data_IF_769387176475
#
_entry.id   IF_769387176475
#
_cell.length_a   1.000
_cell.length_b   1.000
_cell.length_c   1.000
_cell.angle_alpha   90.00
_cell.angle_beta   90.00
_cell.angle_gamma   90.00
#
_symmetry.space_group_name_H-M   'P 1'
#
loop_
_entity.id
_entity.type
_entity.pdbx_description
1 polymer ?
#
# COMPACT_ATOMS: atom_id res chain seq x y z
N UNK A 1 13.26 16.97 2.52
CA UNK A 1 13.16 18.21 2.85
C UNK A 1 13.10 18.83 4.00
N UNK A 2 13.23 18.02 5.04
CA UNK A 2 12.63 18.30 6.57
C UNK A 2 11.82 19.54 7.02
N UNK A 3 11.10 19.53 5.88
CA UNK A 3 10.09 20.70 6.04
C UNK A 3 8.73 20.09 6.95
N UNK A 4 7.97 20.68 7.74
CA UNK A 4 6.38 20.11 8.40
C UNK A 4 5.62 19.54 7.16
N UNK A 5 4.85 18.89 7.74
CA UNK A 5 3.62 18.79 6.57
C UNK A 5 2.46 19.59 6.23
N UNK A 6 2.20 20.54 6.55
CA UNK A 6 2.08 21.81 6.62
C UNK A 6 1.98 22.63 5.47
N UNK A 7 3.50 22.62 5.20
CA UNK A 7 4.46 23.30 3.96
C UNK A 7 4.42 23.04 2.28
N UNK A 8 3.65 21.20 2.68
CA UNK A 8 3.58 20.58 1.38
C UNK A 8 1.89 20.77 1.02
N UNK A 9 2.22 21.39 -0.66
CA UNK A 9 0.65 21.37 -0.90
C UNK A 9 0.82 19.94 -2.21
N UNK A 10 0.27 19.30 -2.52
CA UNK A 10 0.14 18.48 -3.55
C UNK A 10 -1.04 18.80 -4.46
N UNK A 11 -1.22 18.72 -6.21
CA UNK A 11 -2.08 19.00 -6.98
C UNK A 11 -2.81 17.93 -7.00
N UNK A 12 -4.17 18.14 -7.51
CA UNK A 12 -4.95 17.42 -7.82
C UNK A 12 -4.61 16.43 -9.27
N UNK A 13 -4.37 15.33 -9.14
CA UNK A 13 -4.45 14.59 -10.71
C UNK A 13 -5.08 14.94 -12.25
N UNK A 14 -4.10 15.82 -12.92
CA UNK A 14 -5.16 16.12 -14.01
C UNK A 14 -3.93 15.51 -14.97
N UNK A 15 -4.23 15.18 -16.24
CA UNK A 15 -3.01 15.23 -17.23
C UNK A 15 -2.34 15.97 -17.93
N UNK A 16 -3.37 17.17 -18.03
CA UNK A 16 -2.21 17.92 -18.63
C UNK A 16 -1.26 18.83 -17.68
N UNK A 17 -1.59 18.81 -16.57
CA UNK A 17 -0.27 19.23 -15.30
C UNK A 17 0.24 18.40 -14.37
N UNK A 18 -0.26 17.02 -14.21
CA UNK A 18 0.49 15.82 -13.68
C UNK A 18 1.59 15.22 -14.53
N UNK A 19 2.78 14.57 -14.11
CA UNK A 19 3.77 13.78 -15.26
C UNK A 19 2.71 12.24 -15.51
N UNK A 20 3.32 11.85 -16.31
CA UNK A 20 2.56 10.78 -16.60
C UNK A 20 3.04 9.21 -15.57
N UNK A 21 1.89 8.62 -14.78
CA UNK A 21 1.96 7.65 -14.40
C UNK A 21 1.06 6.61 -14.65
N UNK A 22 1.40 5.59 -14.95
CA UNK A 22 0.75 4.18 -15.94
C UNK A 22 -0.49 4.01 -14.90
N UNK A 23 -0.66 3.79 -13.96
CA UNK A 23 -2.06 3.44 -12.96
C UNK A 23 -1.64 3.22 -11.59
N UNK A 24 -2.46 3.52 -10.73
CA UNK A 24 -2.96 2.93 -9.03
C UNK A 24 -3.21 1.69 -9.44
N UNK A 25 -2.26 0.26 -9.25
CA UNK A 25 -2.60 -0.49 -8.98
C UNK A 25 -1.46 -1.88 -8.71
N UNK A 26 -1.57 -3.10 -8.41
CA UNK A 26 -0.77 -4.15 -8.47
C UNK A 26 0.14 -3.24 -6.94
N UNK A 27 -0.73 -2.59 -6.51
CA UNK A 27 -0.09 -2.43 -4.78
C UNK A 27 1.20 -1.29 -4.82
N UNK A 28 1.19 -1.04 -6.32
CA UNK A 28 2.66 -0.08 -6.52
C UNK A 28 3.16 1.43 -5.83
N UNK A 29 2.33 2.01 -5.80
CA UNK A 29 2.16 3.53 -5.68
C UNK A 29 3.34 4.08 -4.85
N UNK A 30 3.40 3.46 -3.31
CA UNK A 30 4.11 3.93 -2.56
C UNK A 30 5.63 3.56 -2.36
N UNK A 31 5.40 2.55 -3.43
CA UNK A 31 7.20 1.93 -3.98
C UNK A 31 8.00 3.05 -5.07
N UNK A 32 6.85 2.80 -6.08
CA UNK A 32 7.29 3.61 -7.53
C UNK A 32 7.28 4.95 -7.73
N UNK A 33 5.80 5.83 -6.57
CA UNK A 33 5.65 7.19 -7.34
C UNK A 33 6.44 7.88 -5.92
N UNK A 34 6.67 6.82 -4.76
CA UNK A 34 7.44 7.23 -3.09
C UNK A 34 8.90 7.41 -3.82
N UNK A 35 9.44 6.86 -4.41
CA UNK A 35 10.61 6.56 -5.16
C UNK A 35 11.00 7.55 -5.95
N UNK A 36 9.96 7.85 -6.47
CA UNK A 36 9.95 9.29 -7.97
C UNK A 36 9.89 10.70 -6.85
N UNK A 37 9.58 10.67 -6.44
CA UNK A 37 8.99 12.02 -5.26
C UNK A 37 10.32 12.23 -4.30
N UNK A 38 10.67 10.88 -3.49
CA UNK A 38 11.99 11.06 -2.97
C UNK A 38 13.46 11.40 -3.87
N UNK A 39 13.61 10.62 -4.93
CA UNK A 39 14.85 11.26 -5.97
C UNK A 39 14.52 12.79 -6.41
N UNK A 40 13.18 13.10 -6.73
CA UNK A 40 13.08 14.44 -6.96
C UNK A 40 13.43 15.25 -5.72
N UNK A 41 13.28 15.06 -4.67
CA UNK A 41 13.61 16.03 -3.80
C UNK A 41 14.49 15.80 -3.08
N UNK A 42 15.59 14.90 -3.62
CA UNK A 42 17.13 14.45 -3.53
C UNK A 42 18.23 15.63 -4.61
N UNK A 43 17.06 16.18 -5.75
CA UNK A 43 17.57 17.09 -6.69
C UNK A 43 17.66 18.12 -6.11
N UNK A 44 16.32 18.51 -5.28
CA UNK A 44 15.87 19.98 -5.17
C UNK A 44 16.33 20.46 -3.92
N UNK A 45 17.29 19.37 -2.90
CA UNK A 45 17.65 19.51 -1.76
C UNK A 45 19.12 20.05 -2.38
N UNK A 46 19.85 19.39 -3.30
CA UNK A 46 21.37 19.34 -4.07
C UNK A 46 21.35 20.85 -4.69
N UNK A 47 20.30 21.63 -5.12
CA UNK A 47 19.49 22.91 -5.41
C UNK A 47 19.93 23.79 -4.75
N UNK A 48 19.03 23.52 -3.56
CA UNK A 48 18.54 24.28 -2.39
C UNK A 48 20.19 24.70 -1.68
N UNK A 49 20.92 23.41 -1.41
CA UNK A 49 22.04 23.75 -0.81
C UNK A 49 22.71 24.25 -1.42
N UNK A 50 23.53 24.42 -2.78
CA UNK A 50 24.21 24.89 -3.72
C UNK A 50 23.78 26.72 -3.59
N UNK A 51 22.55 26.61 -3.68
CA UNK A 51 21.85 28.22 -3.36
C UNK A 51 22.43 29.10 -1.68
N UNK A 52 22.30 28.28 -1.08
CA UNK A 52 22.80 28.54 0.40
C UNK A 52 24.10 28.54 0.40
N UNK A 53 24.84 27.57 -0.17
CA UNK A 53 26.17 27.63 -0.08
C UNK A 53 26.81 29.04 -0.50
N UNK A 54 26.41 29.55 -2.20
CA UNK A 54 26.47 30.85 -2.63
C UNK A 54 26.62 32.02 -1.35
N UNK A 55 24.85 31.99 -1.16
CA UNK A 55 24.57 33.03 0.19
C UNK A 55 25.49 32.98 1.02
N UNK A 56 26.09 32.31 1.94
CA UNK A 56 27.07 31.66 3.11
C UNK A 56 28.22 31.68 3.03
N UNK A 57 28.57 32.19 2.20
CA UNK A 57 30.44 32.00 1.18
C UNK A 57 30.65 30.68 1.49
N UNK A 58 30.24 29.36 1.96
CA UNK A 58 30.37 28.42 2.39
C UNK A 58 31.26 27.18 1.40
N UNK A 59 31.37 26.21 1.91
CA UNK A 59 31.46 25.07 0.94
C UNK A 59 29.86 24.34 1.38
N UNK A 60 29.15 23.90 0.11
CA UNK A 60 28.41 22.83 0.65
C UNK A 60 28.06 21.71 1.31
N UNK A 61 29.34 21.38 1.82
CA UNK A 61 29.77 20.26 2.11
C UNK A 61 29.79 20.38 3.84
N UNK A 62 29.59 21.68 4.17
CA UNK A 62 29.71 22.27 5.66
C UNK A 62 28.51 22.54 5.61
N UNK A 63 27.26 22.46 5.24
CA UNK A 63 26.01 22.76 5.28
C UNK A 63 24.60 21.56 5.71
N UNK A 64 24.12 21.96 6.99
CA UNK A 64 23.40 21.36 7.36
C UNK A 64 21.72 21.78 7.33
N UNK A 65 20.97 20.55 6.93
CA UNK A 65 19.46 20.96 6.45
C UNK A 65 18.70 20.60 8.10
N UNK A 66 18.30 21.92 8.66
CA UNK A 66 17.33 21.40 10.09
C UNK A 66 15.89 21.65 9.60
N UNK A 67 15.09 20.36 10.95
CA UNK A 67 13.78 20.20 10.96
C UNK A 67 13.14 21.75 10.63
N UNK A 68 12.40 22.35 9.64
CA UNK A 68 11.60 23.47 9.78
C UNK A 68 12.31 24.60 8.74
N UNK A 69 13.34 23.46 7.30
CA UNK A 69 13.69 24.18 6.47
C UNK A 69 14.79 25.57 6.76
N UNK A 70 15.47 25.45 8.01
CA UNK A 70 16.68 26.42 8.20
C UNK A 70 18.46 26.00 7.30
N UNK A 71 19.12 26.04 7.10
CA UNK A 71 20.22 25.67 6.13
C UNK A 71 21.46 26.51 6.90
N UNK A 72 22.03 25.52 7.89
CA UNK A 72 23.06 26.41 8.58
C UNK A 72 24.50 26.14 8.27
N UNK A 73 25.71 26.76 8.47
CA UNK A 73 27.03 26.29 8.74
C UNK A 73 26.93 25.77 9.63
N UNK A 74 27.90 24.48 9.80
CA UNK A 74 28.19 23.35 10.73
C UNK A 74 29.62 24.31 11.14
N UNK A 75 29.75 24.66 12.63
CA UNK A 75 30.40 25.24 13.61
C UNK A 75 30.44 26.46 13.88
N UNK A 76 29.51 27.46 12.79
CA UNK A 76 29.20 28.97 12.92
C UNK A 76 27.68 28.89 13.46
N UNK A 77 27.80 30.30 13.39
CA UNK A 77 26.48 30.90 13.64
C UNK A 77 25.52 31.79 12.74
N UNK A 78 26.27 31.68 11.01
CA UNK A 78 25.75 31.66 10.00
C UNK A 78 24.81 30.43 9.64
N UNK A 79 23.48 30.94 9.23
CA UNK A 79 22.83 30.10 8.55
C UNK A 79 21.38 31.56 7.68
N UNK A 80 21.03 30.61 6.77
CA UNK A 80 20.15 31.44 6.23
C UNK A 80 18.48 30.35 6.38
N UNK A 81 17.73 30.57 5.58
CA UNK A 81 16.11 29.63 5.38
C UNK A 81 15.47 29.48 4.27
N UNK A 82 14.82 28.39 4.22
CA UNK A 82 14.07 28.12 2.71
C UNK A 82 13.04 29.10 2.21
N UNK A 83 12.74 29.99 2.97
CA UNK A 83 12.08 31.58 2.71
C UNK A 83 13.44 32.05 1.51
N UNK A 84 14.77 32.63 2.66
CA UNK A 84 15.28 33.58 1.82
C UNK A 84 16.12 32.83 0.75
N UNK A 85 16.11 31.52 0.65
CA UNK A 85 16.65 31.05 -0.64
C UNK A 85 15.92 30.60 -1.70
N UNK A 86 14.69 30.81 -1.60
CA UNK A 86 13.45 30.66 -2.79
C UNK A 86 13.51 32.17 -2.65
N UNK A 87 13.49 33.10 -2.41
CA UNK A 87 13.63 34.77 -2.66
C UNK A 87 14.51 34.88 -3.50
N UNK A 88 15.81 34.48 -3.02
CA UNK A 88 17.04 34.99 -3.87
C UNK A 88 16.85 34.05 -5.15
N UNK A 89 16.60 32.44 -5.11
CA UNK A 89 16.01 31.76 -6.38
C UNK A 89 15.33 32.46 -7.54
N UNK A 90 14.55 33.30 -7.01
CA UNK A 90 13.43 33.95 -7.51
C UNK A 90 13.61 35.10 -8.22
N UNK A 91 14.68 36.29 -7.52
CA UNK A 91 14.59 37.22 -8.11
C UNK A 91 16.22 37.34 -8.47
N UNK A 92 17.32 36.53 -8.42
CA UNK A 92 18.29 36.82 -8.74
C UNK A 92 19.08 35.43 -9.79
N UNK A 93 18.13 34.12 -9.39
CA UNK A 93 19.32 33.04 -10.15
C UNK A 93 18.42 32.65 -11.32
N UNK A 94 16.91 33.08 -11.30
CA UNK A 94 15.96 32.60 -12.56
C UNK A 94 14.99 31.03 -11.88
N UNK A 95 14.78 30.78 -10.77
CA UNK A 95 13.99 30.67 -10.38
C UNK A 95 12.70 30.01 -10.98
N UNK A 96 11.71 28.66 -10.31
CA UNK A 96 11.71 28.08 -9.12
C UNK A 96 12.57 27.47 -9.15
N UNK A 97 13.17 26.64 -8.04
CA UNK A 97 13.95 26.01 -7.46
C UNK A 97 13.22 24.12 -7.73
N UNK A 98 13.09 23.52 -8.82
CA UNK A 98 12.23 22.20 -9.52
C UNK A 98 13.57 21.08 -8.90
N UNK A 99 12.89 20.15 -8.81
CA UNK A 99 13.39 18.92 -9.23
C UNK A 99 12.36 17.64 -10.24
N UNK A 100 13.13 16.73 -10.19
CA UNK A 100 12.04 16.00 -11.32
C UNK A 100 13.22 14.45 -11.49
N UNK A 101 12.08 13.62 -11.71
CA UNK A 101 12.79 12.20 -11.32
C UNK A 101 11.47 10.99 -11.85
N UNK A 102 11.88 10.45 -12.50
CA UNK A 102 11.23 9.01 -13.45
C UNK A 102 11.93 8.07 -13.16
N UNK A 103 10.53 7.13 -12.69
CA UNK A 103 11.25 5.76 -11.73
C UNK A 103 10.46 4.94 -12.77
N UNK A 104 11.42 3.72 -13.46
CA UNK A 104 11.03 2.34 -14.25
C UNK A 104 11.68 1.53 -13.20
N UNK A 105 11.11 0.44 -12.88
CA UNK A 105 11.86 -1.44 -12.90
C UNK A 105 13.23 -1.26 -13.82
N UNK A 106 13.98 -1.80 -13.74
CA UNK A 106 15.13 -2.24 -14.87
C UNK A 106 14.89 -3.63 -15.15
N UNK A 107 15.47 -4.02 -16.59
CA UNK A 107 15.33 -5.38 -17.30
C UNK A 107 14.79 -4.90 -18.59
N UNK A 108 15.64 -5.60 -19.68
CA UNK A 108 14.66 -5.53 -21.33
C UNK A 108 13.09 -6.07 -20.97
N UNK A 109 12.60 -5.09 -21.02
CA UNK A 109 10.94 -4.75 -21.34
C UNK A 109 10.57 -5.27 -22.78
N UNK A 110 11.50 -4.79 -23.56
CA UNK A 110 10.77 -4.95 -25.21
C UNK A 110 12.56 -5.11 -25.87
N UNK A 111 12.75 -6.06 -26.62
CA UNK A 111 14.04 -5.87 -27.34
C UNK A 111 13.24 -5.37 -28.53
N UNK A 112 14.04 -4.15 -29.06
CA UNK A 112 13.87 -3.23 -30.48
C UNK A 112 14.36 -4.25 -31.56
N UNK A 113 14.88 -4.81 -31.77
CA UNK A 113 14.89 -5.46 -33.20
C UNK A 113 14.59 -6.74 -33.46
N UNK A 114 13.60 -7.17 -32.40
CA UNK A 114 12.83 -8.40 -32.57
C UNK A 114 11.44 -8.00 -32.12
N UNK A 115 11.13 -6.44 -31.87
CA UNK A 115 9.89 -6.48 -31.40
C UNK A 115 8.84 -6.69 -30.63
N UNK A 116 9.60 -7.64 -30.07
CA UNK A 116 9.25 -8.33 -28.75
C UNK A 116 9.42 -7.95 -27.56
N UNK A 117 7.95 -8.17 -26.59
CA UNK A 117 8.30 -8.10 -25.14
C UNK A 117 8.28 -9.17 -24.74
N UNK A 118 9.63 -9.12 -23.91
CA UNK A 118 9.61 -10.48 -22.90
C UNK A 118 9.51 -9.87 -21.49
N UNK A 119 9.58 -11.03 -20.71
CA UNK A 119 8.38 -10.86 -18.71
C UNK A 119 7.27 -9.56 -19.35
N UNK A 120 6.61 -10.85 -18.44
CA UNK A 120 5.28 -9.86 -18.03
C UNK A 120 5.37 -8.62 -17.17
N UNK A 121 4.49 -7.87 -16.86
CA UNK A 121 5.28 -6.74 -15.93
C UNK A 121 5.54 -7.01 -14.41
N UNK A 122 4.73 -8.05 -13.87
CA UNK A 122 4.91 -9.22 -13.23
C UNK A 122 6.42 -9.62 -12.36
N UNK A 123 7.05 -9.87 -13.52
CA UNK A 123 8.08 -10.61 -12.93
C UNK A 123 9.27 -10.10 -13.06
N UNK A 124 9.37 -8.69 -13.28
CA UNK A 124 10.22 -7.37 -12.60
C UNK A 124 9.81 -7.01 -11.14
N UNK A 125 8.89 -7.34 -10.81
CA UNK A 125 8.36 -6.49 -9.60
C UNK A 125 9.36 -6.84 -8.25
N UNK A 126 10.35 -6.26 -7.90
CA UNK A 126 11.39 -6.03 -7.53
C UNK A 126 11.08 -6.65 -5.75
N UNK A 127 9.93 -6.20 -5.49
CA UNK A 127 9.65 -5.99 -4.15
C UNK A 127 8.19 -7.09 -3.86
N UNK A 128 8.68 -8.07 -2.49
CA UNK A 128 7.47 -8.92 -2.50
C UNK A 128 7.27 -8.61 -0.77
N UNK A 129 5.92 -8.93 -0.54
CA UNK A 129 5.52 -7.97 0.65
C UNK A 129 4.59 -10.00 1.00
N UNK A 130 4.89 -10.09 2.29
CA UNK A 130 5.18 -11.13 3.14
C UNK A 130 3.93 -10.55 4.22
N UNK A 131 2.95 -12.09 4.32
CA UNK A 131 1.85 -11.70 5.61
C UNK A 131 1.28 -13.27 6.12
N UNK A 132 0.96 -13.21 6.68
CA UNK A 132 0.73 -14.41 8.32
C UNK A 132 -0.86 -13.72 8.72
N UNK A 133 -2.08 -14.76 7.94
CA UNK A 133 -3.68 -14.39 8.67
C UNK A 133 -3.70 -15.38 9.56
N UNK A 134 -4.11 -14.79 10.78
CA UNK A 134 -5.17 -16.13 11.25
C UNK A 134 -6.57 -15.50 12.02
N UNK A 135 -6.97 -16.51 11.79
CA UNK A 135 -9.11 -16.23 12.32
C UNK A 135 -9.66 -17.03 12.99
N UNK A 136 -10.23 -16.52 14.44
CA UNK A 136 -11.27 -17.43 15.17
C UNK A 136 -12.61 -17.17 14.45
N UNK A 137 -13.06 -18.31 14.17
CA UNK A 137 -14.80 -18.22 14.09
C UNK A 137 -15.70 -19.44 14.78
N UNK A 138 -16.50 -18.60 15.11
CA UNK A 138 -17.66 -19.71 15.13
C UNK A 138 -18.86 -20.28 14.58
N UNK A 139 -19.24 -21.40 14.80
CA UNK A 139 -19.99 -22.05 13.60
C UNK A 139 -20.99 -22.56 14.53
N UNK A 140 -22.20 -21.90 13.70
CA UNK A 140 -23.60 -22.94 14.09
C UNK A 140 -23.67 -24.33 13.00
N UNK A 141 -23.52 -25.43 13.76
CA UNK A 141 -23.55 -26.84 13.13
C UNK A 141 -24.70 -27.21 12.76
N UNK A 142 -26.16 -26.73 13.10
CA UNK A 142 -27.78 -27.02 13.00
C UNK A 142 -27.64 -25.82 11.40
N UNK A 143 -26.91 -24.80 11.34
CA UNK A 143 -27.60 -23.64 10.50
C UNK A 143 -26.58 -23.25 9.38
N UNK A 144 -25.11 -23.97 9.61
CA UNK A 144 -24.04 -23.85 8.81
C UNK A 144 -23.84 -22.46 8.38
N UNK A 145 -24.30 -21.18 9.42
CA UNK A 145 -23.61 -19.81 9.87
C UNK A 145 -22.55 -19.64 10.61
N UNK A 146 -20.86 -19.04 9.87
CA UNK A 146 -20.13 -19.08 10.37
C UNK A 146 -19.90 -17.67 10.55
N UNK A 147 -19.18 -16.85 11.75
CA UNK A 147 -19.51 -15.61 12.70
C UNK A 147 -17.64 -15.47 12.57
N UNK A 148 -17.12 -14.82 12.21
CA UNK A 148 -15.63 -14.69 12.73
C UNK A 148 -15.54 -13.62 13.20
N UNK A 149 -14.95 -13.95 14.58
CA UNK A 149 -14.69 -13.32 15.38
C UNK A 149 -13.91 -12.79 15.82
N UNK A 150 -12.71 -13.12 15.70
CA UNK A 150 -11.13 -12.29 15.55
C UNK A 150 -10.06 -12.73 14.32
N UNK A 151 -9.75 -11.62 14.03
CA UNK A 151 -8.76 -11.92 13.05
C UNK A 151 -6.95 -11.34 13.62
N UNK A 152 -6.35 -12.03 13.43
CA UNK A 152 -4.77 -11.70 13.91
C UNK A 152 -3.99 -11.59 12.07
N UNK A 153 -4.02 -10.10 11.84
CA UNK A 153 -3.13 -9.87 10.44
C UNK A 153 -2.00 -9.52 9.93
N UNK A 154 -0.59 -9.89 10.18
CA UNK A 154 0.89 -9.83 10.38
C UNK A 154 1.38 -9.56 8.74
N UNK A 155 1.96 -8.08 8.76
CA UNK A 155 2.81 -8.20 7.32
C UNK A 155 3.57 -7.37 7.08
N UNK A 156 4.56 -8.07 6.63
CA UNK A 156 6.01 -7.27 6.39
C UNK A 156 6.06 -6.31 5.43
N UNK A 157 5.97 -5.15 5.86
CA UNK A 157 5.94 -3.76 4.80
C UNK A 157 6.92 -2.87 5.25
N UNK A 158 7.70 -3.49 5.38
CA UNK A 158 9.15 -3.22 5.76
C UNK A 158 9.00 -1.57 6.58
N UNK A 159 8.85 -0.48 6.40
CA UNK A 159 8.48 0.74 7.23
C UNK A 159 7.39 1.34 6.84
N UNK A 160 6.21 1.36 7.36
CA UNK A 160 5.45 1.69 7.25
C UNK A 160 5.39 3.51 7.30
N UNK A 161 5.13 4.12 5.82
CA UNK A 161 5.25 5.81 5.84
C UNK A 161 4.17 6.98 6.72
N UNK A 162 2.88 6.00 6.58
CA UNK A 162 1.50 6.33 7.99
C UNK A 162 1.36 5.11 8.56
N UNK A 163 1.45 4.97 9.63
CA UNK A 163 0.80 3.54 10.55
C UNK A 163 -0.47 3.41 10.48
N UNK A 164 -1.15 4.33 10.90
CA UNK A 164 -2.25 4.56 10.75
C UNK A 164 -3.37 4.34 9.26
N UNK A 165 -2.40 5.11 8.91
CA UNK A 165 -3.33 4.53 6.68
C UNK A 165 -3.19 2.98 6.73
N UNK A 166 -2.20 2.35 7.07
CA UNK A 166 -1.71 1.07 6.57
C UNK A 166 -2.70 0.43 7.31
N UNK A 167 -2.74 0.79 8.87
CA UNK A 167 -3.77 -0.18 9.55
C UNK A 167 -5.31 0.02 9.31
N UNK A 168 -5.49 1.07 8.44
CA UNK A 168 -6.87 1.22 7.78
C UNK A 168 -6.79 0.21 6.83
N UNK A 169 -5.85 0.46 5.96
CA UNK A 169 -6.05 -0.33 4.81
C UNK A 169 -6.02 -2.36 5.04
N UNK A 170 -5.38 -2.68 6.35
CA UNK A 170 -5.37 -3.76 6.81
C UNK A 170 -7.20 -4.47 7.19
N UNK A 171 -7.35 -3.07 7.62
CA UNK A 171 -9.31 -3.47 8.60
C UNK A 171 -9.73 -3.58 7.42
N UNK A 172 -9.45 -2.58 6.04
CA UNK A 172 -10.75 -2.91 5.31
C UNK A 172 -10.73 -3.88 4.34
N UNK A 173 -8.88 -4.84 4.44
CA UNK A 173 -8.97 -5.72 3.72
C UNK A 173 -9.32 -6.60 4.44
N UNK A 174 -9.51 -6.83 5.58
CA UNK A 174 -10.20 -8.41 6.31
C UNK A 174 -11.43 -8.29 6.20
N UNK A 175 -12.18 -6.99 6.51
CA UNK A 175 -13.37 -6.70 6.43
C UNK A 175 -13.92 -7.54 4.80
N UNK A 176 -13.35 -6.86 3.65
CA UNK A 176 -13.50 -7.60 2.52
C UNK A 176 -13.13 -8.74 1.96
N UNK A 177 -11.93 -9.51 2.79
CA UNK A 177 -11.90 -10.93 2.73
C UNK A 177 -13.15 -11.81 3.67
N UNK A 178 -13.46 -11.05 4.44
CA UNK A 178 -14.96 -11.80 5.41
C UNK A 178 -15.76 -12.21 3.89
N UNK A 179 -16.55 -11.15 3.53
CA UNK A 179 -16.93 -10.91 2.44
C UNK A 179 -16.58 -12.02 1.06
N UNK A 180 -15.59 -11.81 1.04
CA UNK A 180 -15.19 -12.85 -0.43
C UNK A 180 -15.21 -14.55 -0.25
N UNK A 181 -15.15 -14.49 1.74
CA UNK A 181 -15.27 -15.76 1.70
C UNK A 181 -16.47 -16.20 2.88
N UNK A 182 -17.51 -15.40 2.61
CA UNK A 182 -18.58 -16.11 3.55
C UNK A 182 -19.75 -15.63 2.46
N UNK A 183 -19.85 -14.49 1.84
CA UNK A 183 -20.90 -13.92 1.62
C UNK A 183 -21.11 -13.14 -0.21
N UNK A 184 -19.90 -12.84 -0.57
CA UNK A 184 -19.86 -12.73 -2.24
C UNK A 184 -19.74 -13.64 -3.24
N UNK A 185 -20.96 -13.47 -3.72
CA UNK A 185 -21.14 -14.43 -5.00
C UNK A 185 -21.92 -13.55 -5.86
N UNK A 186 -21.02 -13.75 -7.46
CA UNK A 186 -22.02 -13.13 -8.62
C UNK A 186 -23.02 -14.51 -9.06
N UNK A 187 -24.15 -14.66 -9.60
CA UNK A 187 -24.72 -15.53 -9.85
C UNK A 187 -25.14 -15.38 -11.20
N UNK A 188 -24.75 -16.11 -11.93
CA UNK A 188 -25.20 -16.16 -13.72
C UNK A 188 -25.90 -17.04 -14.20
N UNK A 189 -26.79 -16.97 -14.80
CA UNK A 189 -28.02 -17.38 -15.36
C UNK A 189 -28.02 -17.78 -16.98
N UNK A 190 -27.75 -18.27 -17.90
CA UNK A 190 -27.99 -18.31 -19.11
C UNK A 190 -27.36 -17.22 -19.98
N UNK A 191 -26.00 -16.35 -19.22
CA UNK A 191 -24.93 -15.49 -19.32
C UNK A 191 -25.62 -14.17 -18.91
N UNK A 192 -26.35 -14.00 -17.81
CA UNK A 192 -27.52 -12.77 -16.96
C UNK A 192 -26.86 -13.24 -16.02
N UNK A 193 -26.42 -11.69 -15.27
CA UNK A 193 -26.27 -11.45 -13.87
C UNK A 193 -27.72 -11.54 -13.17
N UNK A 194 -27.93 -12.27 -12.16
CA UNK A 194 -28.72 -12.22 -11.70
C UNK A 194 -29.09 -11.08 -10.59
N UNK A 195 -27.84 -11.12 -10.22
CA UNK A 195 -28.33 -10.23 -8.85
C UNK A 195 -27.10 -9.18 -8.55
N UNK A 196 -27.73 -8.34 -9.67
CA UNK A 196 -26.51 -7.25 -9.70
C UNK A 196 -26.80 -6.10 -8.66
N UNK A 197 -27.22 -6.11 -7.93
CA UNK A 197 -27.71 -5.27 -7.01
C UNK A 197 -27.56 -5.10 -5.45
N UNK A 198 -27.01 -4.41 -4.73
CA UNK A 198 -26.43 -4.60 -3.19
C UNK A 198 -27.73 -5.31 -2.16
N UNK A 199 -28.88 -5.23 -2.99
CA UNK A 199 -29.85 -6.39 -2.33
C UNK A 199 -29.63 -8.18 -2.25
N UNK A 200 -29.03 -8.12 -3.51
CA UNK A 200 -28.87 -9.24 -3.89
C UNK A 200 -27.29 -10.18 -4.02
N UNK A 201 -26.55 -9.38 -4.12
CA UNK A 201 -24.85 -9.27 -4.12
C UNK A 201 -24.75 -8.64 -2.68
N UNK A 202 -24.28 -9.63 -1.53
CA UNK A 202 -24.11 -9.44 -0.16
C UNK A 202 -22.62 -9.26 0.14
N UNK A 203 -22.85 -7.42 0.24
CA UNK A 203 -21.11 -7.17 1.08
C UNK A 203 -21.41 -6.77 2.32
N UNK A 204 -20.04 -7.17 3.07
CA UNK A 204 -20.16 -7.40 4.34
C UNK A 204 -20.61 -6.18 5.02
N UNK A 205 -21.28 -5.89 6.07
CA UNK A 205 -21.97 -4.86 6.61
C UNK A 205 -21.03 -4.83 8.43
N UNK A 206 -21.22 -3.72 9.09
CA UNK A 206 -20.67 -3.79 10.34
C UNK A 206 -20.81 -4.88 11.60
N UNK A 207 -22.14 -5.80 11.27
CA UNK A 207 -22.46 -7.11 12.07
C UNK A 207 -21.73 -8.15 11.78
N UNK A 208 -21.22 -8.29 10.31
CA UNK A 208 -20.46 -9.32 9.68
C UNK A 208 -18.92 -9.30 9.63
N UNK A 209 -18.49 -7.79 10.77
CA UNK A 209 -17.37 -7.25 10.46
C UNK A 209 -16.61 -8.68 12.04
N UNK A 210 -15.38 -8.37 11.74
CA UNK A 210 -14.91 -9.38 12.99
C UNK A 210 -15.15 -8.29 14.39
N UNK A 211 -15.18 -9.01 15.79
CA UNK A 211 -15.50 -8.04 16.84
C UNK A 211 -13.84 -7.47 17.40
N UNK A 212 -12.51 -8.19 16.62
CA UNK A 212 -11.65 -7.58 16.81
C UNK A 212 -10.62 -8.07 15.99
N UNK A 213 -9.96 -7.16 15.13
CA UNK A 213 -8.80 -7.11 14.01
C UNK A 213 -7.25 -6.55 14.88
N UNK A 214 -6.22 -7.43 15.00
CA UNK A 214 -5.26 -7.19 15.38
C UNK A 214 -4.19 -6.84 14.26
N UNK A 215 -4.10 -5.97 14.08
CA UNK A 215 -2.84 -5.64 12.90
C UNK A 215 -1.33 -5.39 13.33
N UNK A 216 -0.35 -6.50 13.20
CA UNK A 216 0.89 -6.87 13.20
C UNK A 216 1.78 -6.19 12.03
N UNK A 217 2.50 -4.79 12.09
CA UNK A 217 3.21 -3.60 10.89
C UNK A 217 4.48 -4.81 11.34
N UNK A 218 4.66 -6.03 10.29
CA UNK A 218 6.56 -6.17 10.58
C UNK A 218 7.55 -5.52 9.90
N UNK A 219 8.25 -4.40 11.10
CA UNK A 219 9.25 -3.97 10.01
C UNK A 219 10.44 -4.03 10.02
N UNK A 220 10.89 -5.01 10.71
CA UNK A 220 12.93 -5.47 10.74
C UNK A 220 13.25 -5.53 9.93
N UNK A 221 12.56 -6.16 8.23
CA UNK A 221 13.27 -6.07 6.91
C UNK A 221 12.84 -4.92 5.94
N UNK A 222 13.07 -3.96 6.33
CA UNK A 222 12.85 -2.66 5.58
C UNK A 222 13.88 -3.06 3.86
N UNK A 223 12.88 -2.41 2.90
CA UNK A 223 13.08 -2.82 1.28
C UNK A 223 14.54 -1.54 1.16
N UNK A 224 15.25 -1.67 1.18
CA UNK A 224 16.48 -0.93 0.86
C UNK A 224 16.38 0.15 -0.74
N UNK A 225 15.45 -0.42 -1.67
CA UNK A 225 15.48 0.34 -2.27
C UNK A 225 13.94 1.02 -2.59
N UNK A 226 13.24 0.67 -1.24
CA UNK A 226 12.05 1.41 -1.35
C UNK A 226 12.54 2.93 -0.44
N UNK A 227 11.02 3.64 -0.52
CA UNK A 227 11.43 5.10 -0.13
C UNK A 227 11.22 4.51 1.17
N UNK A 228 12.73 5.07 2.28
CA UNK A 228 12.33 5.28 3.55
C UNK A 228 12.55 3.55 3.98
N UNK A 229 12.54 2.72 3.25
CA UNK A 229 12.74 1.42 3.40
C UNK A 229 10.94 0.24 3.62
N UNK A 230 10.19 1.66 2.71
CA UNK A 230 8.52 0.82 2.54
C UNK A 230 8.73 -0.02 1.63
N UNK A 231 7.62 -0.96 1.89
CA UNK A 231 6.42 -1.98 0.85
C UNK A 231 5.50 -1.37 0.35
N UNK A 232 4.70 -2.25 0.12
CA UNK A 232 3.38 -2.13 0.13
C UNK A 232 1.98 -2.58 0.60
N UNK A 233 1.14 -2.63 1.08
CA UNK A 233 0.26 -2.76 1.72
C UNK A 233 -1.34 -3.10 1.23
N UNK A 234 -1.47 -2.74 0.05
CA UNK A 234 -2.80 -2.35 -0.86
C UNK A 234 -3.65 -3.57 -1.08
N UNK A 235 -3.19 -4.52 -1.73
CA UNK A 235 -3.53 -5.70 -1.79
C UNK A 235 -3.20 -7.00 -0.56
N UNK A 236 -2.27 -6.79 -0.30
CA UNK A 236 -1.58 -7.82 0.29
C UNK A 236 -2.59 -8.12 1.53
N UNK A 237 -3.41 -6.89 2.54
CA UNK A 237 -4.04 -7.65 3.70
C UNK A 237 -5.23 -8.43 3.04
N UNK A 238 -5.97 -8.69 1.84
CA UNK A 238 -7.01 -9.21 1.97
C UNK A 238 -6.99 -10.90 1.67
N UNK A 239 -5.48 -11.02 1.09
CA UNK A 239 -4.82 -12.58 0.71
C UNK A 239 -5.22 -13.88 1.41
N UNK A 240 -4.57 -13.34 2.61
CA UNK A 240 -4.64 -14.76 3.40
C UNK A 240 -5.99 -14.72 4.63
N UNK A 241 -7.19 -14.07 4.48
CA UNK A 241 -7.93 -13.75 5.14
C UNK A 241 -9.13 -15.47 4.69
N UNK A 242 -9.76 -15.59 3.46
CA UNK A 242 -10.66 -16.31 3.15
C UNK A 242 -9.92 -18.18 3.93
N UNK A 243 -8.16 -18.39 3.18
CA UNK A 243 -8.47 -19.19 3.70
C UNK A 243 -7.96 -19.89 5.24
N UNK A 244 -7.87 -18.36 5.50
CA UNK A 244 -7.74 -19.05 7.28
C UNK A 244 -9.20 -18.62 8.03
N UNK A 245 -10.07 -18.09 7.50
CA UNK A 245 -11.29 -18.75 7.51
C UNK A 245 -11.69 -19.85 7.41
N UNK A 246 -11.82 -20.34 6.17
CA UNK A 246 -11.40 -22.05 5.56
C UNK A 246 -10.54 -23.25 6.65
N UNK A 247 -9.22 -22.58 7.19
CA UNK A 247 -8.91 -23.51 8.12
C UNK A 247 -9.18 -23.53 9.30
N UNK A 248 -9.97 -22.60 10.20
CA UNK A 248 -10.62 -21.86 11.37
C UNK A 248 -12.37 -23.09 11.04
N UNK A 249 -12.92 -23.04 10.21
CA UNK A 249 -13.98 -23.75 10.36
C UNK A 249 -13.48 -25.12 10.24
N UNK A 250 -12.85 -25.65 9.45
CA UNK A 250 -12.12 -26.92 9.27
C UNK A 250 -11.62 -27.40 10.60
N UNK A 251 -10.86 -26.54 11.33
CA UNK A 251 -10.45 -26.84 12.56
C UNK A 251 -12.09 -27.14 13.78
N UNK A 252 -12.62 -25.87 13.30
CA UNK A 252 -13.89 -25.93 14.64
C UNK A 252 -14.94 -27.39 14.39
N UNK A 253 -15.09 -27.79 13.21
CA UNK A 253 -16.64 -28.61 12.56
C UNK A 253 -15.58 -29.79 11.68
N UNK A 254 -14.25 -29.91 11.28
CA UNK A 254 -13.82 -31.11 10.12
C UNK A 254 -14.25 -30.77 9.30
N UNK A 255 -15.57 -30.08 8.46
CA UNK A 255 -15.58 -30.02 6.85
C UNK A 255 -14.42 -29.15 6.52
N UNK A 256 -13.85 -29.74 5.22
CA UNK A 256 -13.33 -29.08 4.38
C UNK A 256 -13.75 -29.09 3.28
N UNK A 257 -13.84 -26.97 3.34
CA UNK A 257 -14.33 -26.22 3.01
C UNK A 257 -13.22 -25.64 1.25
N UNK A 258 -13.88 -26.14 -0.04
CA UNK A 258 -12.62 -26.16 -1.50
C UNK A 258 -13.31 -25.39 -2.09
N UNK A 259 -14.41 -24.59 -1.76
CA UNK A 259 -15.30 -23.19 -2.35
C UNK A 259 -15.26 -22.50 -1.79
N UNK A 260 -15.62 -21.05 -2.16
CA UNK A 260 -15.73 -20.11 -1.84
C UNK A 260 -16.88 -19.46 -2.59
N UNK A 261 -17.63 -18.98 -2.14
CA UNK A 261 -18.34 -18.33 -1.18
C UNK A 261 -18.35 -19.23 -0.09
N UNK A 262 -18.19 -19.61 1.29
CA UNK A 262 -18.23 -20.47 2.15
C UNK A 262 -19.54 -20.35 3.03
N UNK A 263 -21.03 -19.89 1.98
CA UNK A 263 -22.18 -19.52 2.62
C UNK A 263 -22.74 -20.60 3.80
N UNK A 264 -24.00 -20.43 4.25
CA UNK A 264 -24.23 -21.42 5.41
C UNK A 264 -24.62 -22.53 4.60
N UNK A 265 -25.43 -22.55 3.56
CA UNK A 265 -25.78 -23.80 2.88
C UNK A 265 -24.78 -24.68 2.73
N UNK A 266 -23.84 -23.96 1.88
CA UNK A 266 -22.48 -25.09 1.72
C UNK A 266 -21.77 -25.63 2.94
N UNK A 267 -22.06 -24.75 3.96
CA UNK A 267 -20.95 -24.87 5.56
C UNK A 267 -21.77 -26.08 5.59
N UNK A 268 -22.85 -26.21 5.77
CA UNK A 268 -23.67 -26.83 6.30
C UNK A 268 -23.91 -28.20 5.79
N UNK A 269 -23.73 -27.97 4.15
CA UNK A 269 -23.87 -29.12 3.37
C UNK A 269 -22.53 -30.36 3.69
N UNK A 270 -20.91 -29.52 3.49
CA UNK A 270 -20.28 -30.13 4.09
C UNK A 270 -20.10 -30.54 5.61
N UNK A 271 -20.34 -30.07 6.51
CA UNK A 271 -20.25 -30.62 7.80
C UNK A 271 -21.43 -31.97 7.77
N UNK A 272 -22.66 -32.05 7.07
CA UNK A 272 -23.47 -33.08 6.97
C UNK A 272 -22.94 -34.53 6.24
N UNK A 273 -22.18 -34.35 4.93
CA UNK A 273 -21.43 -35.20 4.20
C UNK A 273 -20.32 -35.79 4.89
N UNK A 274 -19.78 -35.36 6.30
CA UNK A 274 -18.77 -35.94 6.90
C UNK A 274 -19.12 -36.82 8.05
N UNK A 275 -20.41 -36.63 8.34
CA UNK A 275 -21.38 -37.56 9.50
C UNK A 275 -21.78 -38.72 8.73
N UNK A 276 -21.99 -39.14 7.91
CA UNK A 276 -22.82 -39.86 6.50
C UNK A 276 -21.64 -41.03 6.44
N UNK A 277 -20.65 -41.53 7.00
CA UNK A 277 -19.73 -42.68 7.70
C UNK A 277 -19.66 -42.90 9.06
#
# INVERSE_FOLDING_TARGET
>A
MRLPLESIAYATQDTDSSPYNWKTAASRITYTAGRAVMQATVEMRDRILNDAADMLECSKDDLELEIGGTVRVVGSDRQTSFREIAARAFNRVGGPIMGHHAFAFDGPRFDPKRAEMSNFAFDNLGVYVFGAVGAVVDVDTVTGKAVVQKVWSAHDIGRAINPQSVEGQVHGAVVQGVGYALLEELVWENGHLTNPSFMDYKIPDGLDSPDEIVVMLIEDAPETTGPYGAKSIGEAGIVGVAPAIANAIYNATGARMTRIPMTSERLLNGILSQSGT
#
